data_IF_713186555771
#
_entry.id   IF_713186555771
#
_cell.length_a   1.000
_cell.length_b   1.000
_cell.length_c   1.000
_cell.angle_alpha   90.00
_cell.angle_beta   90.00
_cell.angle_gamma   90.00
#
_symmetry.space_group_name_H-M   'P 1'
#
loop_
_entity.id
_entity.type
_entity.pdbx_description
1 polymer ?
#
# COMPACT_ATOMS: atom_id res chain seq x y z
N UNK A 1 -35.33 26.77 49.66
CA UNK A 1 -34.30 26.00 48.47
C UNK A 1 -33.37 27.18 48.57
N UNK A 2 -31.86 26.47 49.07
CA UNK A 2 -30.93 27.48 48.99
C UNK A 2 -29.84 27.49 47.46
N UNK A 3 -30.12 28.54 46.42
CA UNK A 3 -29.54 28.30 45.45
C UNK A 3 -28.18 29.31 45.57
N UNK A 4 -27.40 28.42 45.54
CA UNK A 4 -25.95 28.52 46.10
C UNK A 4 -25.00 29.27 45.05
N UNK A 5 -25.07 30.72 44.56
CA UNK A 5 -24.53 31.32 43.49
C UNK A 5 -22.72 31.24 43.21
N UNK A 6 -22.02 30.24 42.96
CA UNK A 6 -20.68 30.01 43.03
C UNK A 6 -19.93 30.98 42.40
N UNK A 7 -19.63 32.17 42.43
CA UNK A 7 -18.92 33.64 42.12
C UNK A 7 -17.54 33.05 41.62
N UNK A 8 -17.53 32.26 40.75
CA UNK A 8 -15.83 32.42 40.16
C UNK A 8 -15.69 30.86 39.39
N UNK A 9 -17.06 30.42 39.35
CA UNK A 9 -16.97 29.01 38.07
C UNK A 9 -16.60 29.24 36.82
N UNK A 10 -17.38 30.50 36.06
CA UNK A 10 -17.01 31.13 35.35
C UNK A 10 -15.33 31.40 35.10
N UNK A 11 -15.05 31.79 35.77
CA UNK A 11 -13.21 32.15 35.23
C UNK A 11 -12.36 31.22 35.17
N UNK A 12 -12.43 30.25 36.17
CA UNK A 12 -12.00 28.71 36.40
C UNK A 12 -12.41 28.29 34.95
N UNK A 13 -13.81 27.69 34.30
CA UNK A 13 -14.19 27.46 33.20
C UNK A 13 -13.33 27.58 32.42
N UNK A 14 -13.24 29.45 32.46
CA UNK A 14 -12.65 29.99 30.82
C UNK A 14 -11.20 29.76 31.08
N UNK A 15 -10.24 29.65 32.14
CA UNK A 15 -9.22 29.25 32.12
C UNK A 15 -9.04 27.82 31.77
N UNK A 16 -10.05 26.76 32.09
CA UNK A 16 -9.27 25.68 31.75
C UNK A 16 -9.94 25.26 30.26
N UNK A 17 -11.06 26.14 29.77
CA UNK A 17 -10.76 26.32 28.36
C UNK A 17 -9.67 26.80 27.20
N UNK A 18 -9.08 27.83 27.92
CA UNK A 18 -7.91 28.05 27.36
C UNK A 18 -6.41 27.00 27.17
N UNK A 19 -6.65 26.24 28.40
CA UNK A 19 -6.09 25.36 28.59
C UNK A 19 -5.83 24.37 27.79
N UNK A 20 -7.10 23.67 27.60
CA UNK A 20 -7.24 22.67 26.84
C UNK A 20 -7.33 23.28 25.16
N UNK A 21 -7.38 24.53 24.99
CA UNK A 21 -7.34 24.81 23.60
C UNK A 21 -5.89 25.35 23.30
N UNK A 22 -4.75 25.32 24.20
CA UNK A 22 -3.65 25.07 24.01
C UNK A 22 -3.20 23.47 24.04
N UNK A 23 -3.43 22.97 24.70
CA UNK A 23 -2.90 21.33 24.85
C UNK A 23 -3.21 20.44 24.06
N UNK A 24 -4.51 21.02 23.03
CA UNK A 24 -5.13 20.46 22.45
C UNK A 24 -3.84 21.01 21.13
N UNK A 25 -3.52 21.81 20.75
CA UNK A 25 -2.71 22.23 19.79
C UNK A 25 -1.04 21.66 19.65
N UNK A 26 -0.31 21.72 20.84
CA UNK A 26 0.43 21.22 21.57
C UNK A 26 0.37 19.47 20.60
N UNK A 27 -0.73 18.81 21.20
CA UNK A 27 -0.46 17.44 21.18
C UNK A 27 -1.25 16.89 19.43
N UNK A 28 -1.81 18.20 19.08
CA UNK A 28 -1.86 18.30 17.24
C UNK A 28 -0.41 18.17 16.44
N UNK A 29 0.70 19.21 17.02
CA UNK A 29 1.65 19.31 17.02
C UNK A 29 2.77 17.96 16.90
N UNK A 30 2.48 17.84 18.04
CA UNK A 30 3.29 15.98 18.52
C UNK A 30 2.58 15.33 17.28
N UNK A 31 2.00 15.05 17.22
CA UNK A 31 0.94 13.83 16.53
C UNK A 31 1.35 13.78 14.94
N UNK A 32 1.26 15.41 14.51
CA UNK A 32 1.68 15.23 13.14
C UNK A 32 3.04 15.74 12.79
N UNK A 33 4.35 15.35 13.46
CA UNK A 33 5.29 15.41 14.10
C UNK A 33 5.67 13.54 14.05
N UNK A 34 5.45 13.24 14.83
CA UNK A 34 5.17 11.37 14.84
C UNK A 34 4.52 10.70 13.43
N UNK A 35 3.50 11.55 12.78
CA UNK A 35 2.78 11.34 11.75
C UNK A 35 4.23 11.20 10.88
N UNK A 36 4.72 12.35 10.64
CA UNK A 36 5.97 12.84 9.83
C UNK A 36 6.76 11.59 9.75
N UNK A 37 7.67 11.53 10.99
CA UNK A 37 8.58 10.13 11.76
C UNK A 37 8.21 8.86 10.99
N UNK A 38 6.70 8.31 11.51
CA UNK A 38 6.10 7.29 10.98
C UNK A 38 6.30 6.95 9.68
N UNK A 39 6.07 8.28 8.78
CA UNK A 39 6.02 8.01 6.69
C UNK A 39 7.32 7.95 6.46
N UNK A 40 8.61 8.29 7.09
CA UNK A 40 9.75 8.10 6.68
C UNK A 40 10.32 7.00 6.81
N UNK A 41 9.82 6.46 8.15
CA UNK A 41 10.34 5.13 8.83
C UNK A 41 9.87 4.13 7.67
N UNK A 42 8.46 4.40 7.50
CA UNK A 42 7.59 3.23 6.43
C UNK A 42 8.44 3.62 4.79
N UNK A 43 9.03 4.54 4.49
CA UNK A 43 9.69 4.79 3.34
C UNK A 43 10.66 3.87 3.24
N UNK A 44 12.09 4.38 4.41
CA UNK A 44 13.06 3.80 4.52
C UNK A 44 13.18 1.81 4.73
N UNK A 45 11.77 1.60 5.48
CA UNK A 45 11.76 0.45 6.29
C UNK A 45 11.77 -0.49 5.31
N UNK A 46 10.39 -0.14 4.74
CA UNK A 46 9.34 -1.39 3.68
C UNK A 46 8.95 -1.17 2.52
N UNK A 47 9.40 0.20 2.60
CA UNK A 47 9.76 0.52 0.97
C UNK A 47 10.67 0.56 0.41
N UNK A 48 11.93 0.16 0.08
CA UNK A 48 13.24 -0.07 0.00
C UNK A 48 13.67 -1.04 -0.53
N UNK A 49 14.66 -1.35 -1.21
CA UNK A 49 15.74 -2.94 -1.63
C UNK A 49 14.46 -3.64 -2.84
N UNK A 50 14.65 -4.90 -2.85
CA UNK A 50 14.09 -6.36 -3.26
C UNK A 50 13.20 -6.24 -2.31
N UNK A 51 11.69 -7.24 -3.13
CA UNK A 51 10.71 -7.63 -2.22
C UNK A 51 11.13 -9.10 -1.17
N UNK A 52 10.76 -8.86 0.05
CA UNK A 52 10.89 -9.91 1.13
C UNK A 52 9.45 -9.97 1.92
N UNK A 53 9.58 -10.86 3.24
CA UNK A 53 8.08 -11.15 3.44
C UNK A 53 8.02 -9.74 4.63
N UNK A 54 8.75 -8.65 4.80
CA UNK A 54 8.35 -7.42 5.69
C UNK A 54 8.54 -6.08 4.39
N UNK A 55 9.17 -6.42 2.86
CA UNK A 55 9.57 -4.98 2.30
C UNK A 55 9.18 -5.14 0.60
N UNK A 56 8.78 -4.13 0.16
CA UNK A 56 7.99 -4.09 -1.17
C UNK A 56 9.56 -3.25 -2.14
N UNK A 57 9.57 -4.31 -2.81
CA UNK A 57 10.47 -3.98 -3.93
C UNK A 57 10.26 -2.28 -4.70
N UNK A 58 11.37 -1.78 -4.58
CA UNK A 58 10.96 0.04 -4.82
C UNK A 58 10.95 -0.36 -6.87
N UNK A 59 9.92 0.19 -7.66
CA UNK A 59 10.58 0.50 -8.87
C UNK A 59 9.93 1.79 -9.62
N UNK A 60 9.19 2.10 -9.69
CA UNK A 60 9.24 3.59 -10.39
C UNK A 60 8.69 4.38 -9.48
N UNK A 61 9.09 4.36 -8.04
CA UNK A 61 8.76 4.86 -6.80
C UNK A 61 7.50 5.93 -6.81
N UNK A 62 6.07 5.45 -7.58
CA UNK A 62 5.36 6.00 -7.16
C UNK A 62 4.50 5.56 -5.81
N UNK A 63 4.37 4.32 -5.73
CA UNK A 63 3.75 4.05 -4.23
C UNK A 63 4.23 4.66 -2.91
N UNK A 64 6.06 4.78 -2.89
CA UNK A 64 6.66 5.47 -2.14
C UNK A 64 6.39 6.73 -1.97
N UNK A 65 6.49 7.57 -3.26
CA UNK A 65 6.17 9.16 -3.30
C UNK A 65 4.38 9.31 -2.98
N UNK A 66 3.58 8.27 -3.13
CA UNK A 66 2.09 9.08 -2.87
C UNK A 66 2.14 8.36 -1.21
N UNK A 67 3.36 7.81 -0.79
CA UNK A 67 2.79 7.50 1.12
C UNK A 67 3.24 9.11 1.84
N UNK A 68 1.70 9.46 3.01
CA UNK A 68 2.12 10.85 2.67
C UNK A 68 1.51 10.67 4.62
N UNK A 69 2.10 11.34 5.34
CA UNK A 69 1.55 11.81 5.96
C UNK A 69 0.15 11.79 6.48
N UNK A 70 -0.98 11.28 7.44
CA UNK A 70 -2.22 11.77 6.63
C UNK A 70 -2.65 13.14 7.74
N UNK A 71 -3.71 13.92 7.07
CA UNK A 71 -4.20 14.86 8.02
C UNK A 71 -4.38 14.50 9.69
N UNK A 72 -4.02 15.69 10.63
CA UNK A 72 -3.95 15.45 11.78
C UNK A 72 -5.57 15.76 11.72
N UNK A 73 -6.69 14.79 12.57
CA UNK A 73 -8.15 15.35 12.81
C UNK A 73 -8.39 15.05 14.48
N UNK A 74 -9.79 15.31 14.51
CA UNK A 74 -9.92 14.87 15.87
C UNK A 74 -11.16 14.14 15.73
N UNK A 75 -11.64 13.61 16.13
CA UNK A 75 -12.44 12.40 16.28
C UNK A 75 -13.06 11.87 17.59
N UNK A 76 -13.68 11.94 18.06
CA UNK A 76 -14.20 11.36 19.20
C UNK A 76 -13.34 11.75 20.61
N UNK A 77 -13.26 13.06 20.96
CA UNK A 77 -12.63 13.48 21.35
C UNK A 77 -10.84 12.97 21.34
N UNK A 78 -10.31 12.01 20.46
CA UNK A 78 -9.16 11.88 20.08
C UNK A 78 -8.42 12.46 19.21
N UNK A 79 -7.27 13.00 19.39
CA UNK A 79 -6.73 13.57 18.10
C UNK A 79 -5.74 12.55 17.21
N UNK A 80 -6.52 12.02 15.74
CA UNK A 80 -5.78 10.72 15.24
C UNK A 80 -4.75 11.26 14.23
N UNK A 81 -3.69 10.63 13.62
CA UNK A 81 -2.68 10.84 12.88
C UNK A 81 -2.19 9.83 12.36
N UNK A 82 -1.07 9.43 11.57
CA UNK A 82 -0.75 8.32 10.98
C UNK A 82 -0.51 8.50 9.75
N UNK A 83 -0.23 7.29 8.76
CA UNK A 83 0.36 7.35 7.47
C UNK A 83 -0.82 7.06 6.80
N UNK A 84 -0.78 7.59 5.57
CA UNK A 84 -1.52 7.44 4.47
C UNK A 84 -0.75 7.19 2.47
N UNK A 85 -1.55 6.18 1.92
CA UNK A 85 -0.96 5.54 0.83
C UNK A 85 -1.83 6.28 -0.64
N UNK A 86 -1.15 6.79 -1.06
CA UNK A 86 -2.33 6.92 -2.17
C UNK A 86 -2.34 6.39 -3.66
N UNK A 87 -1.45 5.28 -3.53
CA UNK A 87 -1.43 3.86 -4.85
C UNK A 87 -2.72 3.14 -4.71
N UNK A 88 -3.56 3.16 -5.61
CA UNK A 88 -5.02 2.65 -5.78
C UNK A 88 -4.08 0.77 -5.04
N UNK A 89 -3.20 0.24 -5.20
CA UNK A 89 -2.82 -1.28 -5.10
C UNK A 89 -2.09 -1.05 -3.86
N UNK A 90 -1.67 -0.09 -3.04
CA UNK A 90 -1.13 0.02 -2.18
C UNK A 90 -2.11 -1.66 -0.56
N UNK A 91 -3.14 -1.20 -0.63
CA UNK A 91 -3.96 -1.92 0.02
C UNK A 91 -3.81 -3.31 0.25
N UNK A 92 -3.31 -4.30 -1.20
CA UNK A 92 -2.97 -5.54 -1.44
C UNK A 92 -1.45 -5.65 -0.65
N UNK A 93 -0.84 -5.16 0.06
CA UNK A 93 0.65 -4.63 0.86
C UNK A 93 0.37 -4.33 2.11
N UNK A 94 -0.22 -3.65 2.19
CA UNK A 94 -0.64 -2.80 3.56
C UNK A 94 -1.88 -3.06 4.47
N UNK A 95 -1.54 -3.85 5.34
CA UNK A 95 -2.28 -3.68 6.21
C UNK A 95 -1.96 -4.68 7.57
N UNK A 96 -2.54 -5.41 8.75
CA UNK A 96 -2.10 -5.82 10.10
C UNK A 96 -1.66 -7.22 9.20
N UNK A 97 -0.82 -7.81 10.72
CA UNK A 97 -0.06 -9.32 10.01
C UNK A 97 -0.65 -9.91 9.89
N UNK A 98 -0.25 -10.96 8.94
CA UNK A 98 -0.79 -12.53 8.52
C UNK A 98 -1.84 -12.30 7.68
N UNK A 99 -2.16 -10.39 7.12
CA UNK A 99 -3.13 -9.98 6.20
C UNK A 99 -3.09 -10.72 4.50
N UNK A 100 -3.72 -11.61 4.46
CA UNK A 100 -3.37 -11.95 2.67
C UNK A 100 -4.82 -11.32 1.43
N UNK A 101 -4.12 -11.32 0.60
CA UNK A 101 -5.25 -10.60 -0.38
C UNK A 101 -5.01 -11.64 -1.66
N UNK A 102 -6.07 -12.03 -1.96
CA UNK A 102 -6.57 -13.20 -3.33
C UNK A 102 -6.48 -12.25 -4.35
N UNK A 103 -5.98 -12.02 -5.19
CA UNK A 103 -5.79 -11.18 -6.82
C UNK A 103 -6.59 -12.70 -7.48
N UNK A 104 -7.50 -12.19 -8.55
CA UNK A 104 -8.21 -12.92 -8.94
C UNK A 104 -9.06 -12.26 -10.57
N UNK A 105 -8.84 -12.47 -11.40
CA UNK A 105 -9.19 -11.99 -12.73
C UNK A 105 -10.92 -11.85 -12.46
N UNK A 106 -11.30 -10.60 -13.54
CA UNK A 106 -12.57 -10.57 -12.98
C UNK A 106 -13.70 -10.36 -14.39
N UNK A 107 -12.69 -10.53 -15.79
CA UNK A 107 -13.92 -10.63 -17.36
C UNK A 107 -12.56 -11.86 -17.87
N UNK A 108 -12.09 -12.64 -17.15
CA UNK A 108 -11.54 -13.81 -17.86
C UNK A 108 -11.08 -14.78 -16.98
N UNK A 109 -10.50 -15.69 -17.68
CA UNK A 109 -10.01 -17.48 -16.77
C UNK A 109 -9.29 -17.62 -15.98
N UNK A 110 -7.76 -16.33 -16.58
CA UNK A 110 -6.81 -16.27 -15.91
C UNK A 110 -6.01 -15.23 -15.51
N UNK A 111 -5.50 -15.11 -14.72
CA UNK A 111 -4.79 -14.05 -14.72
C UNK A 111 -3.14 -14.45 -15.50
N UNK A 112 -2.85 -13.41 -16.55
CA UNK A 112 -1.65 -13.14 -17.11
C UNK A 112 -0.37 -12.83 -16.19
N UNK A 113 0.44 -13.41 -15.68
CA UNK A 113 1.22 -12.55 -14.68
C UNK A 113 2.93 -12.96 -15.73
N UNK A 114 3.45 -11.74 -16.08
CA UNK A 114 4.08 -11.38 -16.70
C UNK A 114 5.63 -12.00 -16.91
N UNK A 115 6.26 -12.91 -17.64
CA UNK A 115 7.67 -13.33 -16.97
C UNK A 115 8.72 -12.26 -17.45
N UNK A 116 10.03 -13.12 -17.57
CA UNK A 116 11.40 -11.76 -17.74
C UNK A 116 11.02 -10.96 -19.43
N UNK A 117 10.44 -12.42 -20.23
CA UNK A 117 10.58 -11.99 -21.79
C UNK A 117 9.19 -10.65 -21.70
N UNK A 118 8.41 -10.53 -21.46
CA UNK A 118 7.47 -10.34 -21.16
C UNK A 118 7.53 -8.64 -20.47
N UNK A 119 8.43 -8.71 -20.04
CA UNK A 119 9.04 -7.73 -18.96
C UNK A 119 9.52 -6.26 -19.21
N UNK A 120 9.63 -5.28 -18.73
CA UNK A 120 10.63 -3.70 -18.96
C UNK A 120 11.72 -4.43 -17.95
N UNK A 121 12.99 -3.79 -18.35
CA UNK A 121 13.95 -3.88 -17.23
C UNK A 121 13.48 -3.19 -15.52
N UNK A 122 12.58 -2.49 -15.77
CA UNK A 122 11.67 -1.96 -14.46
C UNK A 122 10.79 -2.88 -14.00
N UNK A 123 10.38 -4.14 -15.02
CA UNK A 123 9.44 -5.27 -14.35
C UNK A 123 8.15 -4.82 -15.06
N UNK A 124 7.99 -4.21 -15.51
CA UNK A 124 6.49 -3.98 -16.26
C UNK A 124 5.96 -5.26 -17.38
N UNK A 125 4.72 -5.30 -17.35
CA UNK A 125 4.37 -5.51 -18.63
C UNK A 125 4.63 -4.88 -19.46
N UNK A 126 5.40 -5.11 -20.69
CA UNK A 126 5.58 -4.22 -22.21
C UNK A 126 4.15 -4.05 -22.59
N UNK A 127 3.01 -5.02 -22.32
CA UNK A 127 1.65 -5.51 -22.92
C UNK A 127 0.87 -6.55 -22.48
N UNK A 128 0.09 -6.83 -22.79
CA UNK A 128 -1.01 -7.77 -22.56
C UNK A 128 -0.98 -8.80 -23.64
N UNK A 129 -1.35 -10.28 -22.52
CA UNK A 129 -1.43 -11.34 -23.67
C UNK A 129 -1.50 -11.70 -25.19
N UNK A 130 -2.62 -10.66 -25.56
CA UNK A 130 -3.01 -10.47 -27.10
C UNK A 130 -2.25 -9.46 -27.45
N UNK A 131 -1.20 -8.96 -26.77
CA UNK A 131 -0.51 -7.73 -28.03
C UNK A 131 0.91 -8.71 -28.42
N UNK A 132 0.93 -9.79 -28.34
CA UNK A 132 1.87 -10.79 -28.88
C UNK A 132 1.62 -11.54 -30.29
N UNK A 133 1.80 -11.37 -31.40
CA UNK A 133 1.19 -12.13 -31.94
C UNK A 133 1.80 -13.54 -31.96
N UNK A 134 1.08 -14.45 -32.80
CA UNK A 134 1.78 -15.78 -33.05
C UNK A 134 1.86 -16.39 -31.54
N UNK A 135 1.45 -15.66 -31.06
CA UNK A 135 1.67 -16.40 -29.29
C UNK A 135 0.02 -17.91 -29.33
N UNK A 136 1.01 -18.90 -28.12
CA UNK A 136 0.55 -19.71 -28.25
C UNK A 136 0.48 -20.41 -26.76
N UNK A 137 -0.37 -21.31 -26.20
CA UNK A 137 -0.97 -21.52 -24.94
C UNK A 137 -0.28 -22.93 -24.74
N UNK A 138 0.88 -22.99 -23.78
CA UNK A 138 0.81 -24.48 -23.46
C UNK A 138 1.04 -24.91 -22.13
N UNK A 139 0.63 -26.59 -21.66
CA UNK A 139 0.44 -26.47 -20.60
C UNK A 139 2.14 -27.30 -20.52
N UNK A 140 2.68 -27.40 -19.14
CA UNK A 140 3.92 -27.89 -19.19
C UNK A 140 3.51 -29.67 -18.33
N UNK A 141 4.71 -29.75 -18.16
CA UNK A 141 4.37 -31.44 -17.30
C UNK A 141 3.92 -31.08 -16.14
N UNK A 142 4.09 -29.99 -15.45
CA UNK A 142 3.63 -29.22 -13.98
C UNK A 142 2.53 -29.06 -13.65
N UNK A 143 1.73 -28.94 -15.09
CA UNK A 143 0.61 -28.82 -15.19
C UNK A 143 0.12 -26.94 -15.14
N UNK A 144 1.20 -26.29 -15.62
CA UNK A 144 1.45 -24.78 -15.29
C UNK A 144 0.64 -24.66 -16.96
N UNK A 145 0.17 -23.19 -16.62
CA UNK A 145 -0.38 -23.18 -18.36
C UNK A 145 0.72 -21.75 -18.74
N UNK A 146 1.21 -21.86 -20.16
CA UNK A 146 2.46 -20.64 -20.04
C UNK A 146 1.71 -20.21 -21.11
N UNK A 147 1.79 -18.59 -21.32
CA UNK A 147 1.98 -18.01 -22.66
C UNK A 147 2.89 -18.16 -23.73
N UNK A 148 3.22 -18.91 -24.58
CA UNK A 148 4.43 -18.76 -25.22
C UNK A 148 4.74 -17.99 -26.41
N UNK A 149 5.80 -17.31 -26.93
CA UNK A 149 6.24 -16.49 -28.24
C UNK A 149 6.99 -17.07 -28.52
N UNK A 150 7.74 -15.98 -29.94
CA UNK A 150 8.35 -15.38 -30.71
C UNK A 150 9.29 -14.61 -30.02
N UNK A 151 10.73 -15.37 -29.98
CA UNK A 151 11.92 -13.57 -29.44
C UNK A 151 12.24 -13.09 -30.64
N UNK A 152 12.25 -11.57 -30.83
CA UNK A 152 12.57 -10.56 -31.86
C UNK A 152 13.97 -10.92 -32.21
N UNK A 153 14.16 -11.45 -33.39
CA UNK A 153 15.58 -11.88 -33.73
C UNK A 153 16.17 -13.17 -33.73
N UNK A 154 15.19 -13.96 -33.25
CA UNK A 154 15.51 -15.61 -33.08
C UNK A 154 14.59 -16.48 -33.23
N UNK A 155 14.92 -17.83 -33.64
CA UNK A 155 14.35 -18.74 -33.83
C UNK A 155 13.73 -19.23 -32.70
N UNK A 156 13.70 -18.98 -31.70
CA UNK A 156 13.58 -19.23 -30.22
C UNK A 156 11.88 -19.02 -29.64
N UNK A 157 11.43 -19.93 -29.17
CA UNK A 157 10.11 -19.68 -28.39
C UNK A 157 10.56 -19.24 -26.63
N UNK A 158 9.74 -18.27 -26.36
CA UNK A 158 10.23 -17.93 -25.05
C UNK A 158 8.81 -17.68 -24.01
N UNK A 159 9.08 -18.19 -23.04
CA UNK A 159 7.81 -18.04 -22.19
C UNK A 159 7.79 -16.60 -21.63
N UNK A 160 6.34 -15.85 -21.86
CA UNK A 160 5.87 -14.40 -22.14
C UNK A 160 5.14 -14.23 -20.45
N UNK A 161 4.07 -15.42 -20.50
CA UNK A 161 3.19 -15.43 -19.69
C UNK A 161 2.99 -16.62 -18.84
N UNK A 162 2.69 -16.61 -17.26
CA UNK A 162 2.06 -18.19 -16.63
C UNK A 162 0.86 -17.31 -16.42
N UNK A 163 -0.34 -18.20 -16.68
CA UNK A 163 -1.81 -18.76 -16.57
C UNK A 163 -1.87 -18.89 -15.13
N UNK A 164 -2.59 -17.88 -14.09
CA UNK A 164 -2.93 -18.48 -12.72
C UNK A 164 -4.37 -18.46 -12.68
N UNK A 165 -5.24 -19.28 -12.11
CA UNK A 165 -6.65 -18.78 -11.87
C UNK A 165 -6.63 -17.61 -10.59
N UNK A 166 -5.79 -17.14 -9.89
CA UNK A 166 -5.69 -16.57 -8.65
C UNK A 166 -4.35 -16.68 -8.27
N UNK A 167 -4.41 -15.66 -7.35
CA UNK A 167 -2.86 -15.82 -6.66
C UNK A 167 -3.18 -15.04 -4.79
N UNK A 168 -2.54 -15.45 -4.50
CA UNK A 168 -2.37 -14.96 -2.84
C UNK A 168 -1.30 -14.22 -2.98
N UNK A 169 -1.28 -12.97 -2.39
CA UNK A 169 -0.44 -11.47 -2.21
C UNK A 169 -0.36 -11.07 -0.73
N UNK A 170 0.43 -11.73 0.49
CA UNK A 170 0.78 -11.31 2.06
C UNK A 170 0.90 -9.68 1.71
N UNK A 171 0.50 -9.35 3.21
CA UNK A 171 0.82 -7.92 3.85
C UNK A 171 2.37 -7.57 3.74
N UNK A 172 3.12 -6.90 3.35
CA UNK A 172 4.32 -6.49 3.62
C UNK A 172 5.02 -4.95 4.61
N UNK A 173 3.65 -4.45 4.70
CA UNK A 173 3.62 -3.20 5.14
C UNK A 173 2.65 -3.73 6.44
N UNK A 174 2.80 -3.43 7.81
CA UNK A 174 2.14 -3.78 8.84
C UNK A 174 2.37 -2.15 9.60
N UNK A 175 1.20 -1.76 9.58
CA UNK A 175 1.02 -0.57 10.62
C UNK A 175 1.47 -0.56 12.12
N UNK A 176 1.40 -1.91 12.56
CA UNK A 176 1.68 -2.13 14.22
C UNK A 176 3.53 -2.49 14.16
N UNK A 177 4.32 -2.07 13.22
CA UNK A 177 5.64 -2.50 13.05
C UNK A 177 6.56 -0.81 13.48
#
# INVERSE_FOLDING_TARGET
MITVEIRGLERTRARIERFWGRLKRVLKQVVRRQSRALTQYVKTRHLTGGTTSDRLAVRSGHLRRSTKPKRVSERDGQIVGGVEFGARYASVHVGPRGKRTTIRPKRAQYLAIPLAAARTAAGVARGGPRDYPDSFVVRTKAGNLLIMGHQTGSKGVVPLFVLKRQVVVPARVHPED
#
